data_IF_860844017400
#
_entry.id   IF_860844017400
#
_cell.length_a   1.000
_cell.length_b   1.000
_cell.length_c   1.000
_cell.angle_alpha   90.00
_cell.angle_beta   90.00
_cell.angle_gamma   90.00
#
_symmetry.space_group_name_H-M   'P 1'
#
loop_
_entity.id
_entity.type
_entity.pdbx_description
1 polymer ?
#
# COMPACT_ATOMS: atom_id res chain seq x y z
N UNK A 1 18.21 13.03 3.08
CA UNK A 1 17.67 10.84 3.22
C UNK A 1 15.90 11.22 3.81
N UNK A 2 15.12 10.57 2.79
CA UNK A 2 13.77 10.48 3.95
C UNK A 2 13.73 9.03 3.95
N UNK A 3 12.90 8.75 4.79
CA UNK A 3 12.51 7.52 5.24
C UNK A 3 11.25 7.68 4.82
N UNK A 4 10.47 6.36 3.46
CA UNK A 4 9.25 6.36 3.12
C UNK A 4 8.68 4.82 3.71
N UNK A 5 7.64 4.82 4.16
CA UNK A 5 7.01 3.52 4.39
C UNK A 5 6.05 3.44 3.52
N UNK A 6 6.45 2.64 2.05
CA UNK A 6 5.69 2.26 1.01
C UNK A 6 4.54 0.82 1.20
N UNK A 7 3.34 1.29 1.59
CA UNK A 7 2.74 0.46 1.50
C UNK A 7 2.21 0.12 -0.15
N UNK A 8 2.44 -0.99 -0.57
CA UNK A 8 1.97 -1.49 -2.38
C UNK A 8 1.67 -3.11 -2.38
N UNK A 9 2.02 -3.07 -3.62
CA UNK A 9 1.90 -5.24 -4.04
C UNK A 9 3.07 -5.05 -4.41
N UNK A 10 3.52 -6.85 -4.36
CA UNK A 10 4.46 -7.10 -4.63
C UNK A 10 4.03 -8.32 -5.48
N UNK A 11 2.74 -8.72 -5.31
CA UNK A 11 2.32 -10.14 -5.59
C UNK A 11 0.38 -9.89 -5.71
N UNK A 12 -0.75 -11.11 -6.56
CA UNK A 12 -0.11 -11.17 -7.70
C UNK A 12 1.32 -10.10 -8.43
N UNK A 13 1.32 -10.39 -9.99
CA UNK A 13 2.05 -9.19 -10.80
C UNK A 13 0.74 -8.53 -11.53
N UNK A 14 0.53 -7.67 -11.31
CA UNK A 14 0.25 -6.55 -12.21
C UNK A 14 0.95 -5.10 -12.26
N UNK A 15 0.49 -4.01 -12.96
CA UNK A 15 0.49 -3.07 -13.02
C UNK A 15 0.99 -2.18 -11.58
N UNK A 16 0.63 -2.27 -10.71
CA UNK A 16 0.71 -1.92 -9.70
C UNK A 16 2.09 -2.46 -8.63
N UNK A 17 2.02 -3.71 -9.07
CA UNK A 17 3.52 -4.40 -8.80
C UNK A 17 4.77 -3.87 -9.32
N UNK A 18 4.69 -3.34 -10.84
CA UNK A 18 5.55 -3.06 -11.66
C UNK A 18 6.24 -1.57 -10.92
N UNK A 19 4.72 -0.54 -11.25
CA UNK A 19 5.10 0.12 -11.06
C UNK A 19 5.59 0.81 -9.25
N UNK A 20 5.29 0.00 -7.96
CA UNK A 20 5.55 0.01 -6.76
C UNK A 20 7.17 -0.41 -6.73
N UNK A 21 7.40 -1.55 -7.82
CA UNK A 21 8.74 -1.71 -7.78
C UNK A 21 9.84 -0.45 -8.32
N UNK A 22 9.56 -0.17 -9.50
CA UNK A 22 10.37 0.61 -9.82
C UNK A 22 10.62 2.30 -9.28
N UNK A 23 9.44 2.33 -8.97
CA UNK A 23 9.55 3.76 -8.14
C UNK A 23 10.25 3.85 -6.72
N UNK A 24 10.12 2.52 -5.75
CA UNK A 24 11.02 2.52 -5.22
C UNK A 24 12.44 1.85 -5.61
N UNK A 25 13.00 1.61 -6.13
CA UNK A 25 14.44 1.40 -6.71
C UNK A 25 14.95 2.76 -7.01
N UNK A 26 14.09 3.54 -7.73
CA UNK A 26 14.59 4.61 -7.99
C UNK A 26 14.75 5.46 -6.90
N UNK A 27 13.65 5.73 -5.97
CA UNK A 27 13.58 6.39 -4.93
C UNK A 27 15.08 5.83 -4.22
N UNK A 28 15.37 5.08 -4.02
CA UNK A 28 16.45 4.28 -3.32
C UNK A 28 17.77 4.39 -4.09
N UNK A 29 17.64 4.86 -5.21
CA UNK A 29 18.90 5.10 -6.15
C UNK A 29 19.28 6.81 -5.78
N UNK A 30 18.23 7.42 -5.28
CA UNK A 30 18.44 8.96 -5.02
C UNK A 30 18.86 9.18 -3.69
N UNK A 31 18.74 7.77 -2.89
CA UNK A 31 19.38 7.96 -1.37
C UNK A 31 18.11 7.92 -0.49
N UNK A 32 17.12 7.98 -0.67
CA UNK A 32 15.89 7.63 0.05
C UNK A 32 16.13 6.12 0.72
N UNK A 33 15.87 6.15 2.13
CA UNK A 33 15.51 4.72 2.78
C UNK A 33 13.70 4.45 2.36
N UNK A 34 13.63 3.42 2.05
CA UNK A 34 12.18 2.68 1.71
C UNK A 34 12.07 1.44 2.51
N UNK A 35 10.88 1.21 3.37
CA UNK A 35 10.45 0.11 4.18
C UNK A 35 9.22 -0.58 3.16
N UNK A 36 9.45 -1.41 3.09
CA UNK A 36 8.02 -1.86 1.53
C UNK A 36 6.89 -2.30 2.51
N UNK A 37 5.83 -2.53 2.72
CA UNK A 37 4.83 -2.95 3.32
C UNK A 37 3.89 -3.63 1.96
N UNK A 38 3.25 -4.84 2.36
CA UNK A 38 2.67 -5.46 1.68
C UNK A 38 1.92 -6.67 2.19
N UNK A 39 0.60 -6.99 1.51
CA UNK A 39 0.02 -8.16 2.18
C UNK A 39 0.48 -9.55 1.91
N UNK A 40 1.30 -10.63 2.64
CA UNK A 40 1.73 -11.67 2.92
C UNK A 40 0.86 -12.22 3.95
N UNK A 41 1.29 -13.94 3.67
CA UNK A 41 1.20 -14.48 4.63
C UNK A 41 2.41 -15.35 5.41
N UNK A 42 2.47 -15.19 6.53
CA UNK A 42 4.20 -15.47 7.19
C UNK A 42 4.42 -17.08 6.87
N UNK A 43 2.94 -17.96 6.72
CA UNK A 43 3.58 -19.28 6.21
C UNK A 43 4.52 -19.24 4.77
N UNK A 44 4.49 -18.70 4.26
CA UNK A 44 5.18 -18.20 2.41
C UNK A 44 6.28 -17.92 2.76
N UNK A 45 6.83 -17.13 3.95
CA UNK A 45 8.17 -16.46 4.12
C UNK A 45 8.95 -17.48 4.62
N UNK A 46 10.19 -17.59 3.98
CA UNK A 46 11.40 -18.14 4.29
C UNK A 46 11.67 -17.41 5.82
N UNK A 47 10.93 -17.94 6.97
CA UNK A 47 11.12 -17.59 8.27
C UNK A 47 12.35 -17.26 8.75
N UNK A 48 13.85 -17.38 8.17
CA UNK A 48 15.39 -17.07 8.40
C UNK A 48 15.78 -15.97 8.17
N UNK A 49 14.87 -14.92 8.22
CA UNK A 49 15.41 -13.23 8.36
C UNK A 49 14.81 -12.68 9.29
N UNK A 50 15.97 -12.15 10.21
CA UNK A 50 15.00 -11.19 11.27
C UNK A 50 14.86 -9.81 10.51
N UNK A 51 13.59 -9.82 10.32
CA UNK A 51 13.13 -8.36 9.50
C UNK A 51 13.54 -7.03 9.67
N UNK A 52 14.13 -6.78 10.87
CA UNK A 52 14.47 -5.24 11.54
C UNK A 52 15.72 -5.44 11.44
N UNK A 53 16.81 -6.11 10.46
CA UNK A 53 18.53 -5.68 10.57
C UNK A 53 18.45 -5.44 9.04
N UNK A 54 17.99 -5.34 8.28
CA UNK A 54 18.12 -5.24 7.00
C UNK A 54 17.86 -3.61 6.49
N UNK A 55 19.14 -3.02 5.96
CA UNK A 55 18.62 -1.29 5.48
C UNK A 55 17.39 -1.32 5.21
N UNK A 56 16.95 -1.96 4.60
CA UNK A 56 15.47 -1.78 3.96
C UNK A 56 14.69 -2.80 4.42
N UNK A 57 13.25 -2.88 5.66
CA UNK A 57 13.13 -3.88 6.12
C UNK A 57 11.58 -3.42 5.41
N UNK A 58 11.26 -4.76 5.44
CA UNK A 58 9.88 -5.61 4.99
C UNK A 58 9.09 -5.87 5.63
N UNK A 59 7.62 -5.32 5.72
CA UNK A 59 6.78 -5.60 6.43
C UNK A 59 5.74 -6.28 5.47
N UNK A 60 5.14 -7.51 6.23
CA UNK A 60 4.16 -8.48 5.94
C UNK A 60 2.83 -8.03 6.54
N UNK A 61 1.93 -7.73 6.11
CA UNK A 61 0.27 -8.24 6.77
C UNK A 61 -0.45 -8.93 6.17
N UNK A 62 -0.91 -9.50 7.48
CA UNK A 62 -1.79 -10.93 6.93
C UNK A 62 -2.67 -10.40 6.22
N UNK A 63 -3.87 -11.23 5.43
CA UNK A 63 -4.95 -11.11 4.69
C UNK A 63 -6.08 -12.57 4.54
N UNK A 64 -6.85 -12.37 3.41
CA UNK A 64 -7.79 -13.13 4.12
C UNK A 64 -8.32 -13.82 2.27
N UNK A 65 -8.21 -12.50 1.71
CA UNK A 65 -7.94 -12.81 0.24
C UNK A 65 -7.45 -11.74 -0.95
N UNK A 66 -6.48 -12.05 -1.46
CA UNK A 66 -5.75 -11.25 -2.46
C UNK A 66 -5.80 -11.84 -3.79
N UNK A 67 -5.98 -10.87 -4.85
CA UNK A 67 -5.85 -10.92 -6.10
C UNK A 67 -5.09 -10.20 -7.18
N UNK A 68 -5.11 -9.98 -8.18
CA UNK A 68 -4.65 -8.92 -8.92
C UNK A 68 -5.54 -7.26 -8.92
N UNK A 69 -6.81 -7.49 -8.42
CA UNK A 69 -7.54 -6.17 -8.44
C UNK A 69 -8.13 -6.06 -7.05
N UNK A 70 -8.10 -6.61 -5.96
CA UNK A 70 -8.27 -6.29 -4.53
C UNK A 70 -7.64 -7.09 -3.49
N UNK A 71 -7.86 -6.56 -2.36
CA UNK A 71 -7.23 -7.83 -1.03
C UNK A 71 -7.76 -7.11 0.13
N UNK A 72 -8.71 -8.08 0.61
CA UNK A 72 -9.45 -7.86 2.13
C UNK A 72 -8.57 -8.71 2.93
N UNK A 73 -8.02 -7.63 3.67
CA UNK A 73 -6.88 -8.04 4.85
C UNK A 73 -7.61 -8.94 5.89
N UNK A 74 -7.04 -9.37 6.78
CA UNK A 74 -7.37 -9.89 7.96
C UNK A 74 -7.40 -9.00 9.01
N UNK A 75 -8.42 -9.42 10.34
CA UNK A 75 -8.59 -8.21 10.73
C UNK A 75 -7.52 -7.68 11.86
N UNK A 76 -6.63 -8.38 12.03
CA UNK A 76 -5.36 -7.97 12.62
C UNK A 76 -4.10 -7.04 12.04
N UNK A 77 -5.15 -6.86 10.40
CA UNK A 77 -3.70 -5.94 9.06
C UNK A 77 -3.71 -4.70 9.96
N UNK A 78 -5.24 -4.08 10.14
CA UNK A 78 -5.07 -2.91 10.85
C UNK A 78 -3.80 -2.30 12.03
N UNK A 79 -3.98 -3.25 12.89
CA UNK A 79 -2.96 -3.42 13.84
C UNK A 79 -1.55 -3.62 13.98
N UNK A 80 -1.61 -4.48 12.95
CA UNK A 80 -0.04 -4.67 12.43
C UNK A 80 0.43 -3.82 11.32
N UNK A 81 0.09 -3.06 10.75
CA UNK A 81 0.11 -1.95 10.13
C UNK A 81 0.28 -0.74 10.95
N UNK A 82 -0.32 -0.26 11.96
CA UNK A 82 0.03 0.82 12.80
C UNK A 82 1.50 0.17 13.87
N UNK A 83 1.32 -0.89 14.45
CA UNK A 83 2.80 -1.52 15.03
C UNK A 83 4.13 -1.30 14.11
N UNK A 84 4.15 -1.75 12.61
CA UNK A 84 4.65 -1.64 12.09
C UNK A 84 5.26 -0.09 12.30
N UNK A 85 4.30 0.50 11.55
CA UNK A 85 4.77 1.92 11.49
C UNK A 85 5.21 2.67 12.99
N UNK A 86 4.87 2.34 13.64
CA UNK A 86 5.09 2.92 15.01
C UNK A 86 6.77 2.92 15.42
N UNK A 87 6.96 1.44 14.83
CA UNK A 87 8.21 0.92 14.83
C UNK A 87 9.56 1.67 14.18
N UNK A 88 8.80 1.72 12.34
CA UNK A 88 9.75 2.45 11.40
C UNK A 88 10.12 3.58 11.38
N UNK A 89 9.03 4.63 12.35
CA UNK A 89 8.76 6.10 12.16
C UNK A 89 9.28 6.64 11.04
N UNK A 90 8.53 6.00 10.17
CA UNK A 90 9.28 7.01 8.14
C UNK A 90 8.65 8.77 8.72
N UNK A 91 9.46 9.16 7.92
CA UNK A 91 8.95 10.36 7.18
C UNK A 91 7.79 10.81 6.77
N UNK A 92 7.15 9.80 6.01
CA UNK A 92 6.18 9.79 4.66
C UNK A 92 5.89 7.98 4.99
N UNK A 93 4.51 8.13 4.45
CA UNK A 93 3.64 7.36 4.32
C UNK A 93 2.75 6.78 2.71
N UNK A 94 3.55 6.40 1.87
CA UNK A 94 3.62 6.26 0.43
C UNK A 94 2.34 4.83 0.63
N UNK A 95 1.14 5.50 0.41
CA UNK A 95 0.30 4.21 0.24
C UNK A 95 0.13 4.16 -1.75
N UNK A 96 0.18 2.94 -2.34
CA UNK A 96 0.13 2.98 -3.84
C UNK A 96 -1.38 1.66 -3.72
N UNK A 97 -2.44 2.59 -3.70
CA UNK A 97 -3.88 2.15 -3.65
C UNK A 97 -4.15 0.61 -4.23
N UNK A 98 -4.58 -0.45 -3.59
CA UNK A 98 -4.55 -1.91 -3.99
C UNK A 98 -6.12 -2.00 -3.50
N UNK A 99 -7.07 -1.63 -3.76
CA UNK A 99 -8.60 -2.22 -3.75
C UNK A 99 -9.02 -2.34 -2.06
N UNK A 100 -8.38 -1.95 -1.05
CA UNK A 100 -8.31 -2.80 -0.02
C UNK A 100 -9.20 -1.70 1.16
N UNK A 101 -9.80 -2.64 2.09
CA UNK A 101 -10.82 -1.72 2.81
C UNK A 101 -10.41 -1.59 4.10
N UNK A 102 -8.63 -2.04 3.86
CA UNK A 102 -7.99 -0.75 4.94
C UNK A 102 -7.32 0.62 4.46
N UNK A 103 -7.34 0.38 3.07
CA UNK A 103 -7.17 2.21 2.24
C UNK A 103 -8.35 2.67 2.52
N UNK A 104 -9.40 2.95 3.12
CA UNK A 104 -10.18 4.12 4.00
C UNK A 104 -9.43 4.14 5.73
N UNK A 105 -8.56 3.44 5.86
CA UNK A 105 -8.31 3.66 7.50
C UNK A 105 -7.05 3.99 7.55
N UNK A 106 -5.95 4.33 6.35
CA UNK A 106 -4.79 4.72 5.94
C UNK A 106 -5.05 6.18 6.74
N UNK A 107 -6.03 7.37 6.03
CA UNK A 107 -5.85 9.07 6.61
C UNK A 107 -6.14 9.06 8.39
N UNK A 108 -7.23 8.59 8.60
CA UNK A 108 -7.30 8.47 10.46
C UNK A 108 -5.77 7.65 11.13
N UNK A 109 -5.65 6.90 10.46
CA UNK A 109 -4.13 6.34 11.24
C UNK A 109 -2.96 7.14 11.40
N UNK A 110 -2.63 7.47 9.65
CA UNK A 110 -1.74 8.52 9.53
C UNK A 110 -1.34 9.61 10.30
N UNK A 111 -2.83 9.81 10.35
CA UNK A 111 -2.75 11.37 11.24
C UNK A 111 -2.99 11.22 12.91
N UNK A 112 -3.28 9.83 13.19
CA UNK A 112 -2.71 9.36 14.50
C UNK A 112 -1.57 9.11 15.35
N UNK A 113 -0.52 9.16 14.27
CA UNK A 113 0.44 8.71 14.22
C UNK A 113 1.33 9.97 14.04
N UNK A 114 0.70 10.99 12.99
CA UNK A 114 1.54 12.29 13.05
C UNK A 114 2.11 11.89 11.87
N UNK A 115 2.37 11.21 10.62
CA UNK A 115 2.94 11.54 9.43
C UNK A 115 1.85 11.65 8.24
N UNK A 116 2.65 12.09 7.12
CA UNK A 116 2.14 12.68 6.43
C UNK A 116 1.58 11.34 5.33
N UNK A 117 0.85 11.09 4.74
CA UNK A 117 0.02 10.01 3.93
C UNK A 117 0.05 11.10 1.63
N UNK A 118 0.68 10.22 1.72
CA UNK A 118 0.56 10.30 -0.36
C UNK A 118 0.10 9.11 -0.30
N UNK A 119 -0.86 9.17 -1.34
CA UNK A 119 -1.56 8.33 -2.35
C UNK A 119 -1.21 8.19 -4.08
N UNK A 120 -0.76 7.00 -4.56
CA UNK A 120 -1.00 6.50 -5.90
C UNK A 120 -2.31 5.67 -5.92
N UNK A 121 -2.83 6.57 -7.00
CA UNK A 121 -4.62 5.95 -6.98
C UNK A 121 -4.29 5.14 -8.83
N UNK A 122 -4.03 4.19 -8.69
CA UNK A 122 -4.29 2.83 -9.92
C UNK A 122 -5.96 2.55 -9.94
N UNK A 123 -6.98 2.79 -10.64
CA UNK A 123 -7.83 2.51 -10.94
C UNK A 123 -8.19 1.15 -11.95
N UNK A 124 -8.57 0.07 -11.68
CA UNK A 124 -8.41 -1.23 -12.28
C UNK A 124 -9.27 -1.16 -13.48
N UNK A 125 -8.76 -0.90 -14.69
CA UNK A 125 -9.59 -0.84 -16.00
C UNK A 125 -8.80 -1.74 -16.51
N UNK A 126 -9.96 -2.91 -17.07
CA UNK A 126 -10.48 -3.65 -18.41
C UNK A 126 -11.17 -3.43 -19.06
N UNK A 127 -10.06 -3.02 -20.42
CA UNK A 127 -11.01 -2.33 -21.62
C UNK A 127 -11.18 -3.77 -22.40
N UNK A 128 -11.73 -4.67 -21.89
CA UNK A 128 -12.23 -5.61 -22.88
C UNK A 128 -13.89 -5.63 -22.24
N UNK A 129 -14.42 -5.30 -21.27
CA UNK A 129 -16.00 -5.00 -20.99
C UNK A 129 -17.10 -3.34 -21.30
N UNK A 130 -16.79 -2.46 -21.95
CA UNK A 130 -16.90 -1.23 -22.07
C UNK A 130 -18.54 -1.08 -21.00
N UNK A 131 -19.35 -1.65 -21.00
CA UNK A 131 -20.39 -1.24 -20.21
C UNK A 131 -20.99 -1.61 -19.19
N UNK A 132 -19.95 -2.33 -18.31
CA UNK A 132 -19.66 -2.84 -16.62
C UNK A 132 -18.75 -1.98 -16.22
N UNK A 133 -17.78 -1.61 -17.00
CA UNK A 133 -16.42 -1.13 -16.50
C UNK A 133 -16.39 0.46 -16.38
N UNK A 134 -17.55 0.60 -17.06
CA UNK A 134 -17.95 2.17 -16.73
C UNK A 134 -18.82 2.46 -15.50
N UNK A 135 -19.68 1.45 -14.99
CA UNK A 135 -20.42 1.92 -14.13
C UNK A 135 -19.34 1.37 -12.69
N UNK A 136 -18.59 0.51 -13.00
CA UNK A 136 -18.03 -0.15 -11.71
C UNK A 136 -16.50 0.87 -11.68
N UNK A 137 -16.13 1.49 -12.47
CA UNK A 137 -15.10 2.71 -12.31
C UNK A 137 -15.79 3.63 -11.49
N UNK A 138 -17.22 4.16 -12.19
CA UNK A 138 -17.91 5.32 -11.69
C UNK A 138 -17.66 4.79 -10.08
N UNK A 139 -18.48 3.62 -9.38
CA UNK A 139 -18.48 3.44 -8.41
C UNK A 139 -17.37 3.66 -7.17
N UNK A 140 -16.32 2.95 -8.08
CA UNK A 140 -14.88 2.83 -7.08
C UNK A 140 -14.47 4.49 -7.16
N UNK A 141 -14.65 5.21 -7.98
CA UNK A 141 -14.74 6.93 -7.70
C UNK A 141 -15.26 6.90 -6.46
N UNK A 142 -16.63 6.97 -6.61
CA UNK A 142 -17.96 7.48 -5.64
C UNK A 142 -17.21 7.25 -4.03
N UNK A 143 -16.58 5.81 -3.84
CA UNK A 143 -16.31 5.13 -2.69
C UNK A 143 -15.07 6.03 -2.44
N UNK A 144 -13.81 6.25 -3.19
CA UNK A 144 -12.29 6.59 -2.67
C UNK A 144 -12.20 7.91 -2.57
N UNK A 145 -13.21 8.77 -3.31
CA UNK A 145 -13.32 10.22 -3.56
C UNK A 145 -13.15 10.72 -2.03
N UNK A 146 -14.05 10.07 -1.14
CA UNK A 146 -13.71 11.02 0.14
C UNK A 146 -12.76 10.70 0.80
N UNK A 147 -12.67 9.66 1.22
CA UNK A 147 -11.20 9.24 1.74
C UNK A 147 -9.93 9.98 0.74
N UNK A 148 -9.80 10.03 -0.45
CA UNK A 148 -8.92 10.40 -1.28
C UNK A 148 -8.36 11.89 -0.71
N UNK A 149 -9.63 12.66 -0.56
CA UNK A 149 -9.84 13.70 -0.41
C UNK A 149 -8.96 13.76 1.23
N UNK A 150 -8.84 13.55 1.97
CA UNK A 150 -8.16 13.26 3.10
C UNK A 150 -6.78 12.64 3.62
N UNK A 151 -6.28 12.68 2.19
CA UNK A 151 -5.23 12.27 1.78
C UNK A 151 -3.57 13.87 1.78
N UNK A 152 -2.69 13.53 1.90
CA UNK A 152 -1.90 15.27 1.86
C UNK A 152 -1.67 15.17 0.70
N UNK A 153 -1.24 14.40 -0.41
CA UNK A 153 -1.15 14.19 -1.92
C UNK A 153 -1.76 13.11 -2.39
N UNK A 154 -2.48 13.26 -3.44
CA UNK A 154 -2.70 11.86 -3.97
C UNK A 154 -1.84 12.45 -5.86
N UNK A 155 -1.48 11.30 -6.02
CA UNK A 155 -0.51 11.03 -7.50
C UNK A 155 -1.94 10.20 -8.46
N UNK A 156 -2.37 10.90 -9.54
CA UNK A 156 -3.24 10.34 -11.05
C UNK A 156 -2.49 9.35 -11.99
#
# INVERSE_FOLDING_TARGET
MVHIAWLGKKSPFCGNVTYGNSTTEELKARGHQISFIHFDNPSNSDSSKPLFLANDPEVSLPYLIKSQVYTIPSPRAEKELRLSLERLKPDIVHASLTLSPLDFRLPELCNEINVPLIGTFHPPFDAKNRNLTASTQQLTYQLYAPSLAKFDKIII
#
